data_IF_268587282063
#
_entry.id   IF_268587282063
#
_cell.length_a   1.000
_cell.length_b   1.000
_cell.length_c   1.000
_cell.angle_alpha   90.00
_cell.angle_beta   90.00
_cell.angle_gamma   90.00
#
_symmetry.space_group_name_H-M   'P 1'
#
loop_
_entity.id
_entity.type
_entity.pdbx_description
1 polymer ?
#
# COMPACT_ATOMS: atom_id res chain seq x y z
N UNK A 1 27.82 -47.06 8.51
CA UNK A 1 26.65 -46.69 7.78
C UNK A 1 26.65 -45.32 8.03
N UNK A 2 27.04 -44.22 7.43
CA UNK A 2 27.20 -42.82 8.04
C UNK A 2 26.90 -42.13 7.02
N UNK A 3 26.20 -42.00 5.89
CA UNK A 3 26.68 -41.44 4.50
C UNK A 3 25.43 -40.20 3.82
N UNK A 4 24.15 -40.75 4.42
CA UNK A 4 22.92 -40.43 4.44
C UNK A 4 22.10 -38.80 4.49
N UNK A 5 22.81 -38.73 5.77
CA UNK A 5 22.17 -36.87 6.11
C UNK A 5 22.79 -35.54 5.10
N UNK A 6 23.88 -36.07 4.76
CA UNK A 6 24.21 -34.79 3.45
C UNK A 6 23.04 -34.22 2.54
N UNK A 7 22.76 -35.34 1.83
CA UNK A 7 21.87 -35.58 0.01
C UNK A 7 20.69 -35.19 0.98
N UNK A 8 20.13 -35.81 2.19
CA UNK A 8 18.77 -35.14 2.45
C UNK A 8 18.74 -33.52 2.75
N UNK A 9 19.73 -32.86 3.48
CA UNK A 9 19.44 -31.79 3.43
C UNK A 9 19.84 -30.58 2.17
N UNK A 10 20.67 -31.16 1.43
CA UNK A 10 20.64 -30.69 0.15
C UNK A 10 19.48 -30.49 -0.91
N UNK A 11 18.95 -31.35 -0.87
CA UNK A 11 17.14 -31.75 -1.86
C UNK A 11 16.60 -30.73 -1.02
N UNK A 12 16.48 -30.67 0.58
CA UNK A 12 15.68 -29.94 1.14
C UNK A 12 15.83 -28.47 1.01
N UNK A 13 16.93 -28.12 1.07
CA UNK A 13 17.29 -26.66 0.51
C UNK A 13 17.25 -26.28 -1.03
N UNK A 14 17.32 -27.15 -1.75
CA UNK A 14 16.87 -26.93 -3.13
C UNK A 14 15.68 -26.92 -3.40
N UNK A 15 14.76 -28.12 -2.64
CA UNK A 15 13.09 -27.59 -2.81
C UNK A 15 12.68 -26.48 -2.28
N UNK A 16 13.13 -25.89 -1.20
CA UNK A 16 12.94 -24.78 -0.74
C UNK A 16 13.07 -23.48 -1.39
N UNK A 17 13.88 -23.66 -2.48
CA UNK A 17 14.69 -22.37 -3.36
C UNK A 17 13.32 -22.59 -4.51
N UNK A 18 13.16 -23.52 -4.76
CA UNK A 18 11.62 -23.38 -5.53
C UNK A 18 10.63 -23.49 -5.32
N UNK A 19 9.96 -23.23 -4.04
CA UNK A 19 9.11 -23.03 -3.43
C UNK A 19 9.22 -21.88 -3.55
N UNK A 20 10.26 -21.39 -2.19
CA UNK A 20 10.08 -19.79 -2.10
C UNK A 20 9.75 -18.59 -3.65
N UNK A 21 11.26 -19.24 -4.70
CA UNK A 21 10.77 -18.71 -6.14
C UNK A 21 9.25 -18.76 -6.68
N UNK A 22 8.82 -19.60 -6.77
CA UNK A 22 7.04 -19.70 -6.86
C UNK A 22 6.02 -18.42 -5.93
N UNK A 23 5.99 -18.46 -4.42
CA UNK A 23 5.88 -18.13 -3.88
C UNK A 23 6.22 -16.57 -4.18
N UNK A 24 7.14 -15.74 -4.65
CA UNK A 24 7.90 -14.54 -4.55
C UNK A 24 6.91 -14.19 -6.15
N UNK A 25 6.70 -15.20 -7.25
CA UNK A 25 6.09 -15.00 -8.45
C UNK A 25 4.83 -14.71 -8.09
N UNK A 26 3.69 -15.73 -7.69
CA UNK A 26 2.64 -15.57 -6.96
C UNK A 26 2.39 -14.27 -6.80
N UNK A 27 3.22 -14.27 -5.31
CA UNK A 27 3.01 -12.79 -4.76
C UNK A 27 3.16 -11.20 -6.00
N UNK A 28 3.69 -11.16 -6.28
CA UNK A 28 3.82 -9.81 -7.28
C UNK A 28 2.94 -10.34 -8.30
N UNK A 29 2.36 -11.14 -8.37
CA UNK A 29 1.28 -11.37 -9.73
C UNK A 29 -0.14 -10.95 -9.13
N UNK A 30 0.00 -11.06 -8.12
CA UNK A 30 -1.35 -10.89 -7.09
C UNK A 30 -1.49 -9.36 -6.69
N UNK A 31 -0.27 -8.53 -6.53
CA UNK A 31 -0.07 -7.72 -5.95
C UNK A 31 -0.43 -6.08 -7.18
N UNK A 32 0.62 -7.06 -8.34
CA UNK A 32 0.39 -5.90 -9.58
C UNK A 32 -1.18 -6.01 -9.93
N UNK A 33 -1.88 -7.28 -10.03
CA UNK A 33 -3.47 -7.22 -10.44
C UNK A 33 -4.16 -6.45 -9.56
N UNK A 34 -4.20 -6.37 -8.27
CA UNK A 34 -4.56 -5.62 -7.28
C UNK A 34 -4.17 -3.92 -7.27
N UNK A 35 -2.96 -3.56 -8.34
CA UNK A 35 -2.91 -2.28 -8.45
C UNK A 35 -3.80 -1.98 -9.60
N UNK A 36 -3.40 -2.75 -10.64
CA UNK A 36 -4.22 -2.43 -11.63
C UNK A 36 -5.79 -2.57 -11.76
N UNK A 37 -6.04 -3.12 -10.48
CA UNK A 37 -7.81 -2.94 -10.47
C UNK A 37 -7.61 -1.54 -9.56
N UNK A 38 -7.04 -1.03 -8.96
CA UNK A 38 -7.01 0.18 -7.91
C UNK A 38 -6.91 1.27 -8.61
N UNK A 39 -5.76 1.38 -9.73
CA UNK A 39 -5.54 2.48 -10.59
C UNK A 39 -7.23 2.97 -11.79
N UNK A 40 -8.06 1.44 -11.78
CA UNK A 40 -9.17 1.79 -12.74
C UNK A 40 -10.41 1.73 -12.16
N UNK A 41 -10.15 2.11 -10.67
CA UNK A 41 -11.46 1.95 -9.69
C UNK A 41 -11.94 3.27 -9.48
N UNK A 42 -13.82 3.09 -9.81
CA UNK A 42 -14.69 4.61 -9.61
C UNK A 42 -14.77 5.18 -8.44
N UNK A 43 -14.47 4.37 -7.08
CA UNK A 43 -14.42 4.65 -6.04
C UNK A 43 -13.04 5.32 -5.66
N UNK A 44 -13.02 6.76 -4.97
CA UNK A 44 -12.10 7.39 -4.26
C UNK A 44 -10.80 6.51 -3.67
N UNK A 45 -11.65 6.06 -2.39
CA UNK A 45 -10.55 5.27 -1.03
C UNK A 45 -9.71 4.10 -1.89
N UNK A 46 -10.28 3.59 -3.51
CA UNK A 46 -9.57 2.82 -3.94
C UNK A 46 -8.50 3.21 -4.44
N UNK A 47 -8.92 4.70 -5.46
CA UNK A 47 -7.71 5.40 -6.11
C UNK A 47 -6.88 6.05 -4.94
N UNK A 48 -7.27 6.38 -4.19
CA UNK A 48 -6.56 6.69 -2.87
C UNK A 48 -5.03 6.28 -2.50
N UNK A 49 -5.85 4.96 -1.95
CA UNK A 49 -4.74 3.68 -2.07
C UNK A 49 -3.61 3.70 -2.99
N UNK A 50 -3.85 3.66 -4.05
CA UNK A 50 -3.52 3.55 -5.52
C UNK A 50 -1.93 4.39 -5.49
N UNK A 51 -2.56 6.01 -5.18
CA UNK A 51 -1.89 7.40 -5.37
C UNK A 51 -1.08 6.78 -4.55
N UNK A 52 -1.38 6.17 -3.06
CA UNK A 52 -0.63 6.35 -1.56
C UNK A 52 0.52 5.59 -1.77
N UNK A 53 0.35 4.06 -2.55
CA UNK A 53 1.11 3.56 -3.04
C UNK A 53 2.10 3.98 -3.73
N UNK A 54 1.95 4.28 -4.87
CA UNK A 54 2.66 4.69 -5.70
C UNK A 54 3.22 5.80 -5.51
N UNK A 55 2.99 7.07 -4.23
CA UNK A 55 3.24 8.31 -3.46
C UNK A 55 4.60 7.38 -2.77
N UNK A 56 4.41 6.54 -1.67
CA UNK A 56 5.40 5.80 -1.46
C UNK A 56 6.60 4.78 -1.73
N UNK A 57 6.24 4.21 -3.06
CA UNK A 57 7.45 3.96 -3.76
C UNK A 57 8.22 4.49 -4.21
N UNK A 58 7.60 6.61 -4.71
CA UNK A 58 8.53 7.03 -5.14
C UNK A 58 9.26 7.84 -4.38
N UNK A 59 9.05 7.82 -2.83
CA UNK A 59 9.48 8.25 -1.57
C UNK A 59 10.90 7.74 -1.58
N UNK A 60 10.87 5.87 -1.70
CA UNK A 60 12.17 5.31 -1.85
C UNK A 60 13.09 4.78 -3.05
N UNK A 61 12.67 5.78 -4.18
CA UNK A 61 13.34 6.18 -5.04
C UNK A 61 13.31 4.65 -6.47
N UNK A 62 11.87 3.88 -6.33
CA UNK A 62 11.24 3.00 -6.69
C UNK A 62 9.73 3.16 -7.77
N UNK A 63 9.83 2.44 -8.30
CA UNK A 63 8.50 2.53 -9.18
C UNK A 63 8.06 1.06 -9.39
N UNK A 64 6.94 0.76 -10.02
CA UNK A 64 5.79 0.10 -10.05
C UNK A 64 6.65 -1.05 -10.76
N UNK A 65 7.20 -0.96 -12.04
CA UNK A 65 7.75 -1.82 -13.10
C UNK A 65 9.11 -2.10 -12.46
N UNK A 66 10.08 -1.71 -11.53
CA UNK A 66 11.00 -1.70 -11.00
C UNK A 66 10.77 -2.77 -9.98
N UNK A 67 9.98 -2.99 -9.38
CA UNK A 67 9.35 -4.08 -8.23
C UNK A 67 9.46 -5.26 -9.07
N UNK A 68 8.30 -5.25 -10.37
CA UNK A 68 7.92 -6.00 -10.98
C UNK A 68 9.11 -7.01 -11.92
N UNK A 69 10.19 -6.35 -12.29
CA UNK A 69 11.55 -6.79 -13.15
C UNK A 69 12.43 -7.35 -11.65
N UNK A 70 12.47 -6.95 -10.74
CA UNK A 70 13.03 -7.20 -9.21
C UNK A 70 12.55 -8.29 -8.98
N UNK A 71 11.40 -8.56 -8.61
CA UNK A 71 10.32 -9.66 -8.36
C UNK A 71 10.94 -11.16 -9.02
N UNK A 72 10.67 -10.94 -11.05
CA UNK A 72 10.90 -11.72 -11.88
C UNK A 72 12.07 -12.56 -11.18
N UNK A 73 13.45 -11.41 -11.25
CA UNK A 73 14.30 -11.75 -11.50
C UNK A 73 14.43 -12.66 -10.35
N UNK A 74 14.28 -12.11 -9.35
CA UNK A 74 14.48 -13.10 -7.80
C UNK A 74 13.92 -14.16 -7.51
N UNK A 75 12.82 -14.30 -8.41
CA UNK A 75 12.08 -15.86 -8.53
C UNK A 75 12.87 -16.50 -9.34
N UNK A 76 13.12 -16.10 -10.50
CA UNK A 76 13.89 -16.81 -11.10
C UNK A 76 15.14 -17.30 -10.71
N UNK A 77 16.10 -16.29 -9.70
CA UNK A 77 17.45 -17.13 -9.34
C UNK A 77 17.24 -17.68 -8.23
N UNK A 78 15.95 -17.90 -7.48
CA UNK A 78 15.41 -18.57 -6.69
C UNK A 78 15.33 -19.99 -7.37
N UNK A 79 14.67 -20.07 -8.09
CA UNK A 79 14.04 -21.40 -9.35
C UNK A 79 15.29 -21.87 -9.43
N UNK A 80 16.37 -21.09 -10.17
CA UNK A 80 17.51 -21.93 -10.59
C UNK A 80 18.41 -22.23 -9.46
N UNK A 81 18.72 -21.74 -8.56
CA UNK A 81 19.64 -22.64 -7.33
C UNK A 81 18.96 -23.75 -7.23
N UNK A 82 17.31 -23.84 -7.00
CA UNK A 82 16.84 -25.04 -7.16
C UNK A 82 16.93 -26.26 -7.80
N UNK A 83 17.13 -25.61 -9.14
CA UNK A 83 17.17 -26.42 -10.33
C UNK A 83 18.96 -26.77 -10.52
N UNK A 84 19.84 -26.19 -9.77
CA UNK A 84 20.69 -26.32 -9.98
C UNK A 84 21.71 -25.57 -11.56
N UNK A 85 20.92 -24.66 -11.72
CA UNK A 85 20.91 -24.11 -12.93
C UNK A 85 21.95 -22.79 -12.71
N UNK A 86 22.92 -22.08 -13.89
CA UNK A 86 23.30 -20.72 -13.27
C UNK A 86 22.55 -19.83 -12.97
N UNK A 87 22.74 -18.87 -12.64
CA UNK A 87 22.00 -17.62 -11.86
C UNK A 87 21.90 -16.60 -13.36
N UNK A 88 20.40 -16.05 -13.24
CA UNK A 88 20.14 -15.80 -14.44
C UNK A 88 20.73 -14.44 -13.97
N UNK A 89 21.40 -13.31 -15.19
CA UNK A 89 21.77 -11.99 -15.11
C UNK A 89 21.10 -11.17 -14.68
N UNK A 90 21.22 -10.04 -13.60
CA UNK A 90 20.36 -9.03 -13.62
C UNK A 90 19.93 -8.31 -15.23
N UNK A 91 19.02 -7.70 -15.28
CA UNK A 91 18.88 -6.83 -16.31
C UNK A 91 19.02 -5.75 -15.92
N UNK A 92 19.09 -5.01 -15.38
CA UNK A 92 19.78 -3.73 -14.09
C UNK A 92 19.77 -4.08 -12.90
N UNK A 93 20.86 -4.05 -12.23
CA UNK A 93 21.08 -3.85 -10.95
C UNK A 93 20.79 -2.82 -9.94
N UNK A 94 19.43 -2.81 -9.14
CA UNK A 94 19.22 -1.66 -8.60
C UNK A 94 20.79 -0.95 -7.12
N UNK A 95 20.81 0.34 -6.82
CA UNK A 95 21.98 0.23 -5.98
C UNK A 95 21.59 -0.56 -4.78
N UNK A 96 22.77 -0.43 -4.18
CA UNK A 96 22.59 -1.63 -3.11
C UNK A 96 21.15 -0.65 -1.90
N UNK A 97 21.22 0.53 -1.72
CA UNK A 97 19.93 0.64 -1.15
C UNK A 97 18.42 0.53 -1.37
N UNK A 98 18.31 0.96 -3.07
CA UNK A 98 17.14 0.88 -3.50
C UNK A 98 16.79 -0.80 -3.60
N UNK A 99 17.89 -2.16 -3.77
CA UNK A 99 17.74 -3.35 -3.80
C UNK A 99 17.35 -3.75 -2.20
N UNK A 100 17.87 -3.09 -1.17
CA UNK A 100 17.19 -3.23 -0.05
C UNK A 100 15.53 -2.52 0.17
N UNK A 101 15.22 -1.88 -0.45
CA UNK A 101 13.67 -1.34 0.00
C UNK A 101 12.89 -2.23 -1.67
N UNK A 102 13.24 -2.60 -2.31
CA UNK A 102 12.92 -3.52 -3.51
C UNK A 102 12.73 -5.16 -2.24
N UNK A 103 13.61 -5.21 -1.76
CA UNK A 103 13.71 -6.75 -1.11
C UNK A 103 12.40 -6.91 0.18
N UNK A 104 12.67 -5.85 0.79
CA UNK A 104 11.66 -5.77 1.72
C UNK A 104 10.13 -5.20 1.26
N UNK A 105 10.21 -4.81 0.67
CA UNK A 105 8.84 -4.85 0.10
C UNK A 105 8.09 -5.87 -1.29
N UNK A 106 8.92 -6.85 -1.76
CA UNK A 106 8.39 -8.27 -1.69
C UNK A 106 8.29 -9.34 -0.76
N UNK A 107 9.21 -9.12 0.23
CA UNK A 107 8.98 -10.01 1.70
C UNK A 107 7.27 -9.56 2.21
N UNK A 108 7.09 -8.18 2.53
CA UNK A 108 6.18 -7.97 3.04
C UNK A 108 5.00 -7.75 2.33
N UNK A 109 4.77 -8.24 0.59
CA UNK A 109 3.86 -8.68 -0.25
C UNK A 109 3.76 -10.01 -0.07
N UNK A 110 4.70 -10.73 0.46
CA UNK A 110 4.68 -12.48 0.36
C UNK A 110 3.88 -12.63 1.12
N UNK A 111 4.20 -12.46 2.55
CA UNK A 111 3.71 -12.43 3.65
C UNK A 111 2.33 -12.06 3.81
N UNK A 112 1.62 -10.87 3.27
CA UNK A 112 0.66 -9.86 3.03
C UNK A 112 -0.07 -10.58 1.90
N UNK A 113 -0.04 -11.68 1.47
CA UNK A 113 -0.79 -12.00 0.22
C UNK A 113 -2.38 -12.64 0.30
N UNK A 114 -2.85 -12.30 1.73
CA UNK A 114 -4.13 -12.80 1.69
C UNK A 114 -5.05 -11.36 2.59
N UNK A 115 -4.18 -10.21 2.53
CA UNK A 115 -4.99 -9.07 2.98
C UNK A 115 -4.81 -8.16 2.10
N UNK A 116 -6.46 -7.60 1.83
CA UNK A 116 -6.95 -6.91 0.87
C UNK A 116 -5.91 -5.56 1.62
N UNK A 117 -5.38 -4.69 0.56
CA UNK A 117 -5.33 -3.22 0.96
C UNK A 117 -6.31 -2.12 0.94
N UNK A 118 -6.91 -1.76 2.51
CA UNK A 118 -7.84 -0.97 1.98
C UNK A 118 -6.94 0.16 2.97
N UNK A 119 -8.02 1.63 2.35
CA UNK A 119 -7.28 2.56 3.18
C UNK A 119 -9.24 2.87 4.04
N UNK A 120 -9.76 2.15 4.47
CA UNK A 120 -10.77 2.04 5.10
C UNK A 120 -10.46 3.49 6.13
N UNK A 121 -10.63 4.84 6.02
CA UNK A 121 -10.78 5.59 7.06
C UNK A 121 -11.84 5.34 7.90
N UNK A 122 -13.32 4.54 7.12
CA UNK A 122 -14.62 4.70 8.27
C UNK A 122 -14.56 3.37 9.41
N UNK A 123 -13.68 3.61 10.45
CA UNK A 123 -13.59 2.54 10.94
C UNK A 123 -14.70 1.75 11.86
N UNK A 124 -14.68 0.98 12.64
CA UNK A 124 -15.78 -0.12 12.68
C UNK A 124 -16.88 0.73 13.56
N UNK A 125 -17.80 0.40 13.09
CA UNK A 125 -18.74 0.87 13.67
C UNK A 125 -19.06 1.01 15.01
N UNK A 126 -19.23 2.36 15.44
CA UNK A 126 -19.42 2.83 17.03
C UNK A 126 -18.50 2.85 18.18
N UNK A 127 -17.80 4.24 17.90
CA UNK A 127 -16.85 4.69 18.94
C UNK A 127 -18.07 4.56 20.38
N UNK A 128 -17.94 3.70 21.39
CA UNK A 128 -18.95 3.53 21.93
C UNK A 128 -18.71 4.68 22.67
N UNK A 129 -19.55 5.67 23.02
CA UNK A 129 -19.97 6.75 23.77
C UNK A 129 -19.51 7.13 25.45
N UNK A 130 -18.15 6.19 25.66
CA UNK A 130 -18.04 6.66 27.15
C UNK A 130 -17.40 7.98 27.09
N UNK A 131 -16.76 8.85 26.28
CA UNK A 131 -15.92 9.81 25.97
C UNK A 131 -16.01 10.26 24.70
N UNK A 132 -17.59 10.42 24.13
CA UNK A 132 -17.82 10.84 22.75
C UNK A 132 -17.70 12.67 23.01
N UNK A 133 -16.94 13.65 22.71
CA UNK A 133 -17.09 14.99 22.34
C UNK A 133 -17.66 14.85 21.25
N UNK A 134 -18.78 15.62 21.11
CA UNK A 134 -19.50 16.46 20.18
C UNK A 134 -18.84 16.75 18.55
N UNK A 135 -17.74 17.10 18.80
CA UNK A 135 -16.56 17.51 17.76
C UNK A 135 -16.26 15.85 16.71
N UNK A 136 -15.60 14.80 17.59
CA UNK A 136 -15.59 13.77 16.92
C UNK A 136 -17.22 12.81 16.57
N UNK A 137 -18.10 12.86 16.91
CA UNK A 137 -19.39 12.49 16.29
C UNK A 137 -19.72 13.34 15.21
N UNK A 138 -19.97 14.80 14.73
CA UNK A 138 -19.38 15.31 13.77
C UNK A 138 -18.37 15.35 12.79
N UNK A 139 -17.16 15.10 13.08
CA UNK A 139 -16.21 14.88 12.03
C UNK A 139 -16.47 12.79 11.14
N UNK A 140 -16.89 12.08 12.31
CA UNK A 140 -17.10 11.38 11.78
C UNK A 140 -18.05 10.81 10.79
N UNK A 141 -19.15 11.59 10.60
CA UNK A 141 -20.32 11.64 10.24
C UNK A 141 -20.00 12.26 9.00
N UNK A 142 -19.33 13.56 8.91
CA UNK A 142 -19.04 14.44 7.81
C UNK A 142 -17.70 13.40 6.91
N UNK A 143 -17.27 12.69 7.57
CA UNK A 143 -16.43 11.66 7.05
C UNK A 143 -16.75 10.52 6.03
N UNK A 144 -17.56 10.51 6.81
CA UNK A 144 -18.96 8.89 6.06
C UNK A 144 -18.98 9.25 5.24
N UNK A 145 -19.88 10.24 5.23
CA UNK A 145 -21.18 10.95 4.10
C UNK A 145 -20.08 11.35 2.44
N UNK A 146 -19.04 12.13 3.20
CA UNK A 146 -18.21 12.38 2.17
C UNK A 146 -17.33 10.85 1.41
N UNK A 147 -16.78 9.94 2.41
CA UNK A 147 -16.57 8.89 1.53
C UNK A 147 -17.53 8.12 0.86
N UNK A 148 -18.99 8.02 1.06
CA UNK A 148 -20.08 7.37 0.64
C UNK A 148 -20.20 8.64 -0.77
N UNK A 149 -19.99 9.34 -0.48
CA UNK A 149 -19.98 10.17 -1.94
C UNK A 149 -18.48 9.92 -2.87
N UNK A 150 -17.53 9.92 -2.23
CA UNK A 150 -16.45 8.97 -3.17
C UNK A 150 -16.83 7.82 -3.76
N UNK A 151 -17.88 7.21 -3.74
CA UNK A 151 -18.12 5.46 -4.00
C UNK A 151 -17.91 5.55 -5.63
N UNK A 152 -18.23 6.92 -6.17
CA UNK A 152 -18.88 7.70 -7.40
C UNK A 152 -18.16 8.11 -8.38
N UNK A 153 -16.64 8.58 -7.18
CA UNK A 153 -15.54 9.82 -7.99
C UNK A 153 -15.28 9.23 -9.29
N UNK A 154 -15.83 8.19 -9.88
CA UNK A 154 -14.92 8.12 -11.20
C UNK A 154 -15.65 8.12 -11.93
N UNK A 155 -17.41 9.05 -11.67
CA UNK A 155 -18.45 10.02 -12.71
C UNK A 155 -18.44 11.25 -12.74
N UNK A 156 -17.25 11.27 -11.76
CA UNK A 156 -17.56 13.02 -11.53
C UNK A 156 -16.86 13.30 -12.82
N UNK A 157 -17.28 14.87 -12.79
CA UNK A 157 -16.50 15.73 -14.00
C UNK A 157 -14.80 16.52 -13.42
N UNK A 158 -13.94 17.08 -14.12
CA UNK A 158 -12.81 17.48 -13.78
C UNK A 158 -12.96 18.32 -12.19
N UNK A 159 -13.84 19.19 -12.60
CA UNK A 159 -14.24 20.37 -11.80
C UNK A 159 -14.84 19.35 -10.57
N UNK A 160 -16.04 18.86 -10.26
CA UNK A 160 -16.31 17.89 -9.06
C UNK A 160 -15.41 16.90 -8.22
N UNK A 161 -14.26 16.91 -9.56
CA UNK A 161 -13.02 15.84 -8.88
C UNK A 161 -12.10 16.66 -7.73
N UNK A 162 -12.09 18.35 -8.60
CA UNK A 162 -11.20 19.02 -7.65
C UNK A 162 -11.78 19.28 -6.70
N UNK A 163 -13.08 19.43 -6.42
CA UNK A 163 -13.75 20.30 -5.49
C UNK A 163 -14.28 18.73 -4.11
N UNK A 164 -14.22 17.33 -4.55
CA UNK A 164 -14.32 16.10 -3.59
C UNK A 164 -12.45 16.51 -2.80
N UNK A 165 -12.07 16.68 -3.43
CA UNK A 165 -10.59 16.63 -2.96
C UNK A 165 -10.25 17.43 -2.01
N UNK A 166 -10.89 19.06 -2.37
CA UNK A 166 -10.27 20.21 -1.74
C UNK A 166 -11.48 19.60 -0.36
N UNK A 167 -12.41 18.54 -0.19
CA UNK A 167 -13.21 18.57 0.93
C UNK A 167 -12.77 17.43 1.96
N UNK A 168 -11.86 16.33 0.92
CA UNK A 168 -11.54 15.44 1.86
C UNK A 168 -10.24 16.08 2.64
N UNK A 169 -9.24 16.84 2.03
CA UNK A 169 -8.65 17.75 2.34
C UNK A 169 -8.60 18.07 3.71
N UNK A 170 -9.81 18.92 3.86
CA UNK A 170 -10.60 19.68 4.98
C UNK A 170 -10.59 18.39 5.75
N UNK A 171 -11.31 17.57 5.58
CA UNK A 171 -11.82 16.42 7.00
C UNK A 171 -11.06 15.95 7.12
N UNK A 172 -9.99 15.84 6.61
CA UNK A 172 -8.40 15.02 6.83
C UNK A 172 -7.43 16.42 7.84
N UNK A 173 -7.26 17.32 7.55
CA UNK A 173 -6.99 18.37 8.36
C UNK A 173 -7.24 18.45 9.86
N UNK A 174 -8.96 18.59 9.91
CA UNK A 174 -9.48 18.50 11.45
C UNK A 174 -9.36 17.37 11.58
N UNK A 175 -9.45 16.02 11.03
CA UNK A 175 -8.96 14.52 11.90
C UNK A 175 -7.27 15.08 12.05
N UNK A 176 -6.29 15.58 11.61
CA UNK A 176 -4.95 16.11 12.08
C UNK A 176 -5.12 16.60 13.51
N UNK A 177 -5.97 18.00 13.22
CA UNK A 177 -6.08 18.98 14.59
C UNK A 177 -6.52 17.87 15.89
N UNK A 178 -7.32 17.46 15.71
CA UNK A 178 -8.29 16.20 16.34
C UNK A 178 -7.41 15.16 17.48
N UNK A 179 -6.74 14.75 16.44
CA UNK A 179 -5.34 13.49 17.08
C UNK A 179 -4.15 14.47 17.24
N UNK A 180 -3.97 15.39 17.01
CA UNK A 180 -2.51 16.01 17.46
C UNK A 180 -3.58 16.16 19.32
N UNK A 181 -5.08 16.92 19.18
CA UNK A 181 -4.83 17.42 21.02
C UNK A 181 -4.95 16.12 21.81
N UNK A 182 -5.33 14.73 21.16
CA UNK A 182 -5.67 13.66 22.07
C UNK A 182 -4.09 13.27 22.48
N UNK A 183 -3.15 13.40 21.58
CA UNK A 183 -1.88 13.09 21.60
C UNK A 183 -1.63 13.92 22.85
N UNK A 184 -1.43 15.39 22.73
CA UNK A 184 -0.96 16.20 23.60
C UNK A 184 -1.50 15.74 25.24
N UNK A 185 -2.79 15.28 25.18
CA UNK A 185 -3.60 14.88 26.46
C UNK A 185 -2.88 13.31 26.52
N UNK A 186 -1.99 12.84 26.16
CA UNK A 186 -1.89 11.44 26.32
C UNK A 186 -2.79 10.31 26.36
N UNK A 187 -3.93 11.11 25.67
CA UNK A 187 -4.97 9.53 25.49
C UNK A 187 -4.43 8.63 24.49
N UNK A 188 -5.02 7.94 24.41
CA UNK A 188 -4.77 6.40 23.77
C UNK A 188 -4.83 7.13 21.81
N UNK A 189 -4.48 6.24 21.01
CA UNK A 189 -4.72 6.53 19.74
C UNK A 189 -6.28 5.75 19.29
N UNK A 190 -7.40 6.35 18.54
CA UNK A 190 -8.51 5.81 18.36
C UNK A 190 -8.15 4.57 17.69
N UNK A 191 -9.29 3.84 17.52
CA UNK A 191 -9.45 2.76 17.10
C UNK A 191 -9.28 2.71 14.86
N UNK A 192 -9.56 4.21 14.36
CA UNK A 192 -9.60 4.16 13.16
C UNK A 192 -7.68 4.55 12.86
N UNK A 193 -6.64 5.22 13.78
CA UNK A 193 -5.80 5.02 13.56
C UNK A 193 -5.09 3.99 13.74
N UNK A 194 -5.84 2.77 14.07
CA UNK A 194 -5.45 1.29 14.63
C UNK A 194 -5.49 0.86 13.27
N UNK A 195 -6.78 0.95 12.83
CA UNK A 195 -6.89 0.34 11.34
C UNK A 195 -6.03 0.09 10.40
N UNK A 196 -5.05 1.84 10.25
CA UNK A 196 -4.39 1.73 9.59
C UNK A 196 -3.11 1.07 9.62
N UNK A 197 -2.82 1.09 10.42
CA UNK A 197 -1.38 0.50 11.46
C UNK A 197 -0.80 -0.81 10.30
N UNK A 198 -1.84 -1.84 10.25
CA UNK A 198 -1.75 -3.33 9.01
C UNK A 198 -1.22 -2.61 7.71
N UNK A 199 -1.96 -1.93 6.92
CA UNK A 199 -1.51 -1.10 5.96
C UNK A 199 -0.18 -0.03 5.79
N UNK A 200 0.25 0.80 6.83
CA UNK A 200 1.95 1.45 7.05
C UNK A 200 2.74 0.07 7.36
N UNK A 201 2.54 -0.85 7.60
CA UNK A 201 3.68 -1.91 8.23
C UNK A 201 3.61 -2.42 6.78
N UNK A 202 2.66 -2.92 6.75
CA UNK A 202 3.12 -3.47 5.16
C UNK A 202 3.78 -3.05 4.02
N UNK A 203 3.50 -1.51 4.23
CA UNK A 203 4.12 -0.64 3.17
C UNK A 203 5.44 -0.58 3.30
N UNK A 204 5.82 -0.73 4.69
CA UNK A 204 7.27 -0.42 5.63
C UNK A 204 7.34 1.41 5.75
N UNK A 205 6.02 2.01 5.76
CA UNK A 205 5.69 3.50 5.86
C UNK A 205 6.03 4.06 7.91
N UNK A 206 6.65 5.00 8.05
CA UNK A 206 6.70 5.14 9.15
C UNK A 206 5.18 5.84 9.25
N UNK A 207 4.58 6.31 10.39
CA UNK A 207 3.21 6.59 10.60
C UNK A 207 3.28 8.42 10.37
N UNK A 208 5.03 8.66 10.97
CA UNK A 208 5.43 10.45 10.53
C UNK A 208 5.28 10.69 8.92
N UNK A 209 5.63 9.84 8.46
CA UNK A 209 5.79 10.05 6.96
C UNK A 209 4.34 9.88 6.29
N UNK A 210 3.35 9.13 6.84
CA UNK A 210 2.12 8.64 5.83
C UNK A 210 1.36 10.36 5.62
N UNK A 211 1.35 11.36 6.29
CA UNK A 211 0.44 12.48 5.59
C UNK A 211 1.55 13.43 4.57
N UNK A 212 2.25 13.07 4.76
CA UNK A 212 3.45 13.81 3.35
C UNK A 212 2.79 12.78 1.66
N UNK A 213 3.22 11.30 2.08
CA UNK A 213 2.86 10.49 0.94
C UNK A 213 1.05 10.46 1.06
N UNK A 214 0.43 10.58 1.66
CA UNK A 214 -1.49 11.27 1.67
C UNK A 214 -1.50 12.43 0.53
N UNK A 215 -0.08 13.56 0.90
CA UNK A 215 -0.66 14.72 0.13
C UNK A 215 -0.12 14.30 -0.92
N UNK A 216 1.17 13.99 -1.58
CA UNK A 216 1.53 13.64 -2.69
C UNK A 216 0.55 12.82 -3.26
N UNK A 217 -0.29 11.66 -2.69
CA UNK A 217 -1.34 11.07 -3.87
C UNK A 217 -2.88 12.30 -3.82
N UNK A 218 -2.75 12.83 -3.23
CA UNK A 218 -4.02 13.93 -3.79
C UNK A 218 -3.27 14.83 -4.89
N UNK A 219 -2.22 15.25 -4.77
CA UNK A 219 -1.77 15.89 -5.74
C UNK A 219 -2.01 15.59 -7.10
N UNK A 220 -1.46 14.06 -6.75
CA UNK A 220 -1.36 13.22 -8.22
C UNK A 220 -3.22 13.19 -8.78
N UNK A 221 -4.23 12.86 -7.98
CA UNK A 221 -5.34 12.66 -8.01
C UNK A 221 -5.95 14.08 -8.97
N UNK A 222 -5.16 14.87 -8.24
CA UNK A 222 -5.91 16.36 -8.95
C UNK A 222 -4.97 16.44 -10.43
N UNK A 223 -4.19 16.57 -10.56
CA UNK A 223 -3.39 16.47 -12.23
C UNK A 223 -4.19 15.62 -12.97
N UNK A 224 -4.63 14.51 -12.31
CA UNK A 224 -5.49 12.92 -13.15
C UNK A 224 -7.05 13.98 -13.41
N UNK A 225 -6.95 14.63 -12.72
CA UNK A 225 -8.30 15.49 -12.87
C UNK A 225 -8.43 16.11 -14.08
N UNK A 226 -7.52 17.12 -13.94
CA UNK A 226 -6.88 18.60 -14.82
C UNK A 226 -7.09 17.40 -16.69
N UNK A 227 -6.14 16.43 -16.55
CA UNK A 227 -5.75 16.13 -17.66
C UNK A 227 -6.72 15.04 -18.39
N UNK A 228 -7.65 14.69 -17.52
CA UNK A 228 -8.69 13.94 -18.46
C UNK A 228 -9.91 14.98 -19.03
N UNK A 229 -9.81 16.53 -18.58
CA UNK A 229 -10.63 17.20 -19.50
C UNK A 229 -9.80 17.67 -20.93
N UNK A 230 -8.57 17.16 -21.22
CA UNK A 230 -8.35 17.58 -22.48
C UNK A 230 -8.54 16.39 -23.54
N UNK A 231 -8.90 15.59 -23.08
CA UNK A 231 -9.27 14.44 -24.48
C UNK A 231 -10.96 14.23 -24.76
N UNK A 232 -11.46 15.64 -24.59
CA UNK A 232 -12.89 15.52 -25.76
C UNK A 232 -13.34 16.25 -26.81
#
# INVERSE_FOLDING_TARGET
MTGSTGSEVEDASSQDHLVLGREIRDADAVWRGNLMQMRHSEDFQTQELYHFTDAHLRTLGVSVPEVEEFAAWQAEALEAMGQRRPLPAPQALPGSEKATHLRGLLDSFRLGKTQTLSMDLTGPEALEASVADEELSVLQREHSALIDMGKDYGTFDSAGKQIFIDQIEQIEERWRVYLGRLRLMGEADPPFVQSIRPLLQRLGLAASEATAVLRSAHQQLRVNADTRSGSG
#
